data_IF_056293812069
#
_entry.id   IF_056293812069
#
_cell.length_a   1.000
_cell.length_b   1.000
_cell.length_c   1.000
_cell.angle_alpha   90.00
_cell.angle_beta   90.00
_cell.angle_gamma   90.00
#
_symmetry.space_group_name_H-M   'P 1'
#
loop_
_entity.id
_entity.type
_entity.pdbx_description
1 polymer ?
#
# COMPACT_ATOMS: atom_id res chain seq x y z
N UNK A 1 22.77 6.63 -15.12
CA UNK A 1 23.68 6.96 -14.77
C UNK A 1 23.28 7.05 -12.87
N UNK A 2 24.46 6.72 -12.28
CA UNK A 2 24.26 6.98 -11.12
C UNK A 2 24.53 7.70 -10.78
N UNK A 3 23.24 8.52 -10.10
CA UNK A 3 23.25 10.31 -9.41
C UNK A 3 23.57 9.58 -7.95
N UNK A 4 24.81 10.49 -7.24
CA UNK A 4 24.68 10.80 -5.68
C UNK A 4 23.39 11.33 -4.66
N UNK A 5 22.81 10.30 -4.03
CA UNK A 5 21.75 10.86 -3.34
C UNK A 5 22.62 11.99 -1.89
N UNK A 6 21.94 12.89 -2.21
CA UNK A 6 22.24 13.79 -0.98
C UNK A 6 21.43 14.05 -0.10
N UNK A 7 21.20 13.44 0.89
CA UNK A 7 20.02 14.01 2.03
C UNK A 7 20.37 15.17 2.47
N UNK A 8 19.63 15.94 2.53
CA UNK A 8 19.88 17.76 3.32
C UNK A 8 18.80 17.19 4.88
N UNK A 9 19.04 17.75 5.86
CA UNK A 9 18.35 18.08 7.22
C UNK A 9 18.04 17.47 7.39
N UNK A 10 18.41 16.27 7.34
CA UNK A 10 18.25 15.01 8.05
C UNK A 10 18.46 15.01 9.77
N UNK A 11 17.04 14.83 10.63
CA UNK A 11 17.11 14.79 11.87
C UNK A 11 17.86 13.99 12.51
N UNK A 12 18.71 14.50 13.91
CA UNK A 12 19.52 14.27 14.46
C UNK A 12 19.17 12.63 14.87
N UNK A 13 17.65 12.10 15.24
CA UNK A 13 17.90 11.14 15.49
C UNK A 13 17.75 9.85 14.38
N UNK A 14 17.27 10.70 13.15
CA UNK A 14 17.36 9.14 12.04
C UNK A 14 18.82 8.86 11.67
N UNK A 15 19.40 10.54 11.64
CA UNK A 15 21.00 9.90 11.63
C UNK A 15 21.89 8.90 12.33
N UNK A 16 21.28 8.97 13.78
CA UNK A 16 21.92 8.37 14.62
C UNK A 16 21.55 6.62 14.23
N UNK A 17 20.26 6.60 14.36
CA UNK A 17 19.54 4.99 13.91
C UNK A 17 20.87 4.91 12.43
N UNK A 18 20.49 5.36 11.07
CA UNK A 18 21.57 5.10 10.32
C UNK A 18 22.79 4.21 10.45
N UNK A 19 23.82 5.48 11.36
CA UNK A 19 25.19 5.17 12.29
C UNK A 19 24.89 3.99 12.82
N UNK A 20 23.82 3.89 13.57
CA UNK A 20 24.12 2.40 14.55
C UNK A 20 24.19 1.14 13.52
N UNK A 21 23.36 1.46 12.34
CA UNK A 21 22.74 0.20 11.65
C UNK A 21 24.15 0.17 10.94
N UNK A 22 24.65 0.77 10.29
CA UNK A 22 25.38 0.92 9.15
C UNK A 22 26.75 0.06 9.80
N UNK A 23 26.90 1.07 11.12
CA UNK A 23 28.18 -0.36 12.61
C UNK A 23 27.37 -1.68 12.85
N UNK A 24 26.48 -2.56 12.93
CA UNK A 24 25.96 -3.43 13.09
C UNK A 24 26.14 -4.18 11.99
N UNK A 25 25.81 -3.67 10.55
CA UNK A 25 25.80 -4.73 9.17
C UNK A 25 27.70 -3.95 8.56
N UNK A 26 28.32 -3.76 9.12
CA UNK A 26 29.55 -2.74 8.77
C UNK A 26 29.47 -2.55 7.63
N UNK A 27 28.76 -1.53 7.46
CA UNK A 27 28.41 -1.17 5.94
C UNK A 27 28.91 0.38 6.12
N UNK A 28 29.41 1.00 5.07
CA UNK A 28 29.25 2.58 4.79
C UNK A 28 27.79 3.12 4.89
N UNK A 29 28.21 4.10 5.80
CA UNK A 29 26.56 4.76 5.69
C UNK A 29 26.10 5.13 4.60
N UNK A 30 26.35 5.60 3.32
CA UNK A 30 25.74 5.32 2.08
C UNK A 30 25.03 4.17 1.65
N UNK A 31 25.89 3.10 1.79
CA UNK A 31 25.54 1.74 1.41
C UNK A 31 24.37 1.34 2.55
N UNK A 32 24.31 1.52 3.97
CA UNK A 32 23.24 1.36 4.77
C UNK A 32 21.79 2.22 4.38
N UNK A 33 21.60 3.23 4.01
CA UNK A 33 21.03 3.99 3.54
C UNK A 33 19.93 3.61 2.42
N UNK A 34 21.10 3.26 1.46
CA UNK A 34 20.37 2.56 0.38
C UNK A 34 19.44 1.63 0.46
N UNK A 35 20.20 0.30 1.16
CA UNK A 35 19.58 -0.71 1.49
C UNK A 35 18.00 -0.74 2.40
N UNK A 36 18.35 0.77 3.44
CA UNK A 36 17.33 0.93 4.07
C UNK A 36 15.98 1.33 3.09
N UNK A 37 16.38 2.38 2.21
CA UNK A 37 15.07 2.81 1.31
C UNK A 37 14.63 1.53 0.26
N UNK A 38 15.92 1.07 -0.14
CA UNK A 38 14.98 -0.86 -0.75
C UNK A 38 14.06 -1.58 0.12
N UNK A 39 14.79 -1.38 1.26
CA UNK A 39 13.75 -2.44 1.82
C UNK A 39 12.48 -1.51 2.23
N UNK A 40 12.28 -0.26 2.44
CA UNK A 40 11.22 0.50 2.81
C UNK A 40 9.81 0.29 1.62
N UNK A 41 10.70 0.52 -0.15
CA UNK A 41 10.16 0.85 -0.82
C UNK A 41 9.76 -1.07 -1.04
N UNK A 42 10.65 -2.15 -0.64
CA UNK A 42 10.13 -3.50 -0.88
C UNK A 42 8.61 -3.76 0.14
N UNK A 43 8.51 -3.27 1.24
CA UNK A 43 7.53 -3.16 1.87
C UNK A 43 6.36 -1.84 1.45
N UNK A 44 6.38 -1.14 0.84
CA UNK A 44 5.77 -0.26 0.22
C UNK A 44 4.83 -1.01 -0.86
N UNK A 45 5.99 -1.74 -1.62
CA UNK A 45 5.25 -2.80 -2.52
C UNK A 45 3.86 -3.62 -2.10
N UNK A 46 4.91 -4.37 -1.32
CA UNK A 46 4.23 -5.60 -1.20
C UNK A 46 2.51 -5.37 -0.27
N UNK A 47 2.71 -4.12 0.45
CA UNK A 47 1.61 -3.41 1.01
C UNK A 47 0.38 -3.35 0.41
N UNK A 48 1.12 -2.90 -1.01
CA UNK A 48 -0.08 -3.05 -2.64
C UNK A 48 -0.67 -4.02 -2.78
N UNK A 49 0.22 -5.15 -3.01
CA UNK A 49 0.21 -6.32 -3.38
C UNK A 49 -0.75 -6.73 -2.42
N UNK A 50 -0.79 -7.18 -1.19
CA UNK A 50 -1.57 -7.55 -0.45
C UNK A 50 -3.19 -6.80 -0.70
N UNK A 51 -3.07 -5.68 -0.63
CA UNK A 51 -4.65 -4.66 -0.32
C UNK A 51 -5.29 -5.13 -1.88
N UNK A 52 -4.56 -5.30 -3.05
CA UNK A 52 -5.28 -5.97 -4.60
C UNK A 52 -5.38 -7.33 -4.36
N UNK A 53 -4.53 -8.17 -3.42
CA UNK A 53 -4.93 -9.51 -3.23
C UNK A 53 -6.62 -9.78 -2.36
N UNK A 54 -6.59 -8.74 -1.20
CA UNK A 54 -7.80 -8.51 -0.56
C UNK A 54 -8.55 -8.54 -1.39
N UNK A 55 -8.43 -7.63 -2.34
CA UNK A 55 -9.73 -6.89 -2.75
C UNK A 55 -10.43 -8.35 -3.39
N UNK A 56 -9.25 -8.82 -4.34
CA UNK A 56 -9.74 -9.74 -5.85
C UNK A 56 -10.51 -11.12 -4.91
N UNK A 57 -10.13 -10.69 -3.57
CA UNK A 57 -10.56 -12.05 -2.79
C UNK A 57 -12.07 -11.96 -2.40
N UNK A 58 -11.93 -10.75 -1.48
CA UNK A 58 -13.75 -10.57 -1.93
C UNK A 58 -14.42 -10.42 -2.72
N UNK A 59 -14.41 -10.06 -3.70
CA UNK A 59 -14.86 -10.06 -4.74
C UNK A 59 -15.16 -11.95 -5.42
N UNK A 60 -14.28 -12.61 -5.51
CA UNK A 60 -14.44 -13.32 -5.40
C UNK A 60 -14.95 -14.23 -4.74
N UNK A 61 -15.13 -13.91 -3.42
CA UNK A 61 -15.98 -14.69 -2.44
C UNK A 61 -17.64 -14.04 -2.95
N UNK A 62 -17.43 -12.91 -3.00
CA UNK A 62 -18.98 -11.94 -3.30
C UNK A 62 -19.82 -13.12 -4.79
N UNK A 63 -18.81 -12.92 -5.90
CA UNK A 63 -19.44 -13.80 -6.94
C UNK A 63 -19.71 -15.18 -6.62
N UNK A 64 -19.20 -16.08 -5.35
CA UNK A 64 -19.18 -17.07 -5.38
C UNK A 64 -20.75 -17.31 -4.48
N UNK A 65 -21.22 -16.13 -3.87
CA UNK A 65 -22.40 -15.99 -3.38
C UNK A 65 -23.78 -16.54 -4.05
N UNK A 66 -24.67 -17.40 -3.66
CA UNK A 66 -26.17 -17.67 -4.20
C UNK A 66 -26.62 -16.55 -4.43
N UNK A 67 -27.24 -16.43 -5.86
CA UNK A 67 -28.30 -15.02 -6.34
C UNK A 67 -29.40 -15.30 -5.00
N UNK A 68 -29.80 -14.38 -4.29
CA UNK A 68 -30.78 -14.48 -3.66
C UNK A 68 -32.35 -13.43 -4.58
N UNK A 69 -31.78 -12.27 -5.15
CA UNK A 69 -33.00 -11.82 -5.79
C UNK A 69 -32.54 -11.54 -6.88
N UNK A 70 -32.97 -11.69 -7.76
CA UNK A 70 -32.42 -11.20 -9.73
C UNK A 70 -33.12 -10.54 -10.08
N UNK A 71 -34.35 -9.65 -9.70
CA UNK A 71 -34.75 -8.45 -9.93
C UNK A 71 -33.72 -7.24 -10.46
N UNK A 72 -33.69 -6.67 -11.65
CA UNK A 72 -32.71 -6.02 -11.90
C UNK A 72 -32.36 -4.53 -10.90
N UNK A 73 -31.14 -3.95 -10.92
CA UNK A 73 -31.27 -3.22 -9.81
C UNK A 73 -31.92 -1.58 -9.75
N UNK A 74 -32.72 -1.34 -10.73
CA UNK A 74 -33.75 -0.47 -10.75
C UNK A 74 -35.09 -0.93 -10.01
N UNK A 75 -35.45 -2.33 -10.28
CA UNK A 75 -36.42 -2.36 -9.43
C UNK A 75 -36.19 -2.63 -8.09
N UNK A 76 -34.63 -3.02 -7.18
CA UNK A 76 -34.69 -3.14 -6.14
C UNK A 76 -34.44 -1.37 -5.31
N UNK A 77 -34.26 -0.53 -5.80
CA UNK A 77 -34.16 0.63 -5.61
C UNK A 77 -35.63 1.29 -5.85
N UNK A 78 -36.47 1.43 -4.95
CA UNK A 78 -37.63 2.26 -5.40
C UNK A 78 -37.33 3.80 -5.51
N UNK A 79 -37.52 4.41 -6.62
CA UNK A 79 -36.83 5.88 -6.93
C UNK A 79 -38.56 6.04 -6.96
N UNK A 80 -38.41 7.77 -6.61
CA UNK A 80 -39.58 8.55 -7.01
C UNK A 80 -39.53 9.35 -8.24
N UNK A 81 -40.26 10.52 -8.38
CA UNK A 81 -40.78 10.97 -9.87
C UNK A 81 -39.66 12.32 -10.17
N UNK A 82 -38.72 11.95 -8.79
CA UNK A 82 -37.35 13.38 -8.80
C UNK A 82 -35.99 12.23 -8.92
N UNK A 83 -36.49 10.71 -8.67
CA UNK A 83 -34.94 10.15 -9.21
C UNK A 83 -34.28 9.83 -7.78
N UNK A 84 -34.88 10.22 -6.54
CA UNK A 84 -34.27 9.68 -5.12
C UNK A 84 -35.12 8.60 -4.64
N UNK A 85 -34.00 8.07 -4.16
CA UNK A 85 -34.65 6.58 -3.32
C UNK A 85 -35.80 6.63 -3.00
N UNK A 86 -37.44 6.44 -2.33
CA UNK A 86 -38.37 6.35 -1.62
C UNK A 86 -37.35 6.07 -0.28
#
# INVERSE_FOLDING_TARGET
MTGALQLKKVPAHIKALIDREAGLHRRSINQEVIVLLEEALLARARLQTQIQEDVEDILKRYAALPTRDARPVSDIIEYDEIGLPK
#
